data_IF_229972501706
#
_entry.id   IF_229972501706
#
_cell.length_a   1.000
_cell.length_b   1.000
_cell.length_c   1.000
_cell.angle_alpha   90.00
_cell.angle_beta   90.00
_cell.angle_gamma   90.00
#
_symmetry.space_group_name_H-M   'P 1'
#
loop_
_entity.id
_entity.type
_entity.pdbx_description
1 polymer ?
#
# COMPACT_ATOMS: atom_id res chain seq x y z
N UNK A 1 -0.87 19.25 4.06
CA UNK A 1 -1.10 18.88 5.08
C UNK A 1 -0.62 17.16 5.07
N UNK A 2 0.41 16.74 5.83
CA UNK A 2 1.07 15.51 5.88
C UNK A 2 0.06 14.77 7.12
N UNK A 3 -0.45 13.61 6.66
CA UNK A 3 -1.35 12.45 7.54
C UNK A 3 -0.15 11.61 7.41
N UNK A 4 0.35 10.30 6.94
CA UNK A 4 1.13 9.66 7.08
C UNK A 4 2.72 9.42 5.85
N UNK A 5 3.29 8.88 6.10
CA UNK A 5 4.59 9.28 5.04
C UNK A 5 5.82 7.81 5.31
N UNK A 6 6.57 7.32 4.65
CA UNK A 6 7.34 6.09 4.87
C UNK A 6 8.57 6.45 3.61
N UNK A 7 9.49 6.55 4.67
CA UNK A 7 11.11 6.63 3.30
C UNK A 7 11.45 5.66 3.19
N UNK A 8 11.73 4.79 2.62
CA UNK A 8 13.10 3.58 1.94
C UNK A 8 14.21 3.96 1.24
N UNK A 9 14.64 3.15 0.76
CA UNK A 9 15.88 2.89 0.18
C UNK A 9 15.49 3.26 -1.34
N UNK A 10 14.54 2.87 -1.94
CA UNK A 10 13.85 2.77 -2.71
C UNK A 10 13.29 3.75 -3.81
N UNK A 11 12.33 4.12 -2.92
CA UNK A 11 11.02 4.91 -2.90
C UNK A 11 10.68 5.70 -1.34
N UNK A 12 9.69 6.83 -1.68
CA UNK A 12 8.83 7.00 -0.46
C UNK A 12 7.34 7.40 -0.75
N UNK A 13 6.76 6.55 0.54
CA UNK A 13 5.30 6.99 0.08
C UNK A 13 4.50 8.29 0.87
N UNK A 14 3.76 8.90 0.70
CA UNK A 14 2.63 10.22 1.44
C UNK A 14 1.44 10.17 1.57
N UNK A 15 1.05 10.02 2.42
CA UNK A 15 -0.82 10.47 2.53
C UNK A 15 -0.66 11.67 3.38
N UNK A 16 -1.00 12.87 1.73
CA UNK A 16 -0.79 13.81 2.31
C UNK A 16 -2.12 14.99 1.58
N UNK A 17 -3.01 16.25 2.07
CA UNK A 17 -4.03 16.94 1.80
C UNK A 17 -3.18 18.25 1.60
N UNK A 18 -3.49 18.57 -0.02
CA UNK A 18 -3.01 20.00 -0.85
C UNK A 18 -3.79 19.92 -1.45
N UNK A 19 -3.99 21.38 -1.87
CA UNK A 19 -4.98 21.67 -3.03
C UNK A 19 -4.13 21.41 -4.14
N UNK A 20 -4.59 20.83 -5.47
CA UNK A 20 -4.37 19.97 -6.68
C UNK A 20 -3.52 20.91 -6.83
N UNK A 21 -3.25 21.99 -7.55
CA UNK A 21 -2.43 22.58 -8.11
C UNK A 21 -1.17 23.07 -7.11
N UNK A 22 -0.79 22.97 -6.38
CA UNK A 22 0.18 22.77 -5.37
C UNK A 22 1.38 21.93 -4.66
N UNK A 23 0.75 20.41 -5.44
CA UNK A 23 0.88 19.08 -5.26
C UNK A 23 2.29 18.93 -6.18
N UNK A 24 2.08 19.97 -7.14
CA UNK A 24 3.35 19.57 -7.84
C UNK A 24 4.10 20.40 -7.95
N UNK A 25 4.27 21.41 -7.54
CA UNK A 25 5.08 22.45 -6.91
C UNK A 25 5.88 21.92 -5.57
N UNK A 26 4.78 21.80 -4.56
CA UNK A 26 5.31 20.56 -3.54
C UNK A 26 6.47 20.08 -4.09
N UNK A 27 6.61 18.98 -4.61
CA UNK A 27 6.80 17.43 -5.10
C UNK A 27 8.08 18.25 -6.02
N UNK A 28 8.08 19.37 -6.59
CA UNK A 28 8.99 20.01 -7.26
C UNK A 28 10.10 20.62 -6.59
N UNK A 29 9.91 21.13 -5.55
CA UNK A 29 10.69 21.81 -4.30
C UNK A 29 11.21 20.95 -3.54
N UNK A 30 10.70 19.84 -3.13
CA UNK A 30 11.15 18.68 -2.35
C UNK A 30 11.99 17.79 -2.51
N UNK A 31 11.89 17.07 -3.73
CA UNK A 31 12.42 16.25 -4.39
C UNK A 31 13.44 17.40 -5.04
N UNK A 32 13.60 18.15 -5.79
CA UNK A 32 14.95 18.82 -5.81
C UNK A 32 15.50 19.29 -4.98
N UNK A 33 14.97 19.76 -4.06
CA UNK A 33 15.82 20.14 -3.22
C UNK A 33 16.81 18.83 -2.13
N UNK A 34 16.34 17.71 -2.15
CA UNK A 34 16.80 16.33 -1.97
C UNK A 34 17.96 16.35 -3.13
N UNK A 35 17.52 16.18 -4.38
CA UNK A 35 18.36 15.59 -5.28
C UNK A 35 20.09 16.27 -5.08
N UNK A 36 19.85 17.81 -4.99
CA UNK A 36 20.75 18.63 -4.86
C UNK A 36 22.15 18.16 -3.58
N UNK A 37 21.10 18.09 -2.33
CA UNK A 37 21.57 17.64 -1.40
C UNK A 37 22.31 16.32 -1.17
N UNK A 38 21.60 15.43 -2.22
CA UNK A 38 22.21 14.25 -2.12
C UNK A 38 23.80 13.83 -3.30
N UNK A 39 23.26 14.70 -4.48
CA UNK A 39 24.22 14.51 -5.44
C UNK A 39 25.78 15.47 -5.01
N UNK A 40 25.18 16.34 -4.06
CA UNK A 40 26.68 17.31 -3.12
C UNK A 40 27.50 16.14 -2.08
N UNK A 41 26.26 15.76 -1.25
CA UNK A 41 27.06 14.99 -0.32
C UNK A 41 27.96 13.26 -0.79
N UNK A 42 27.09 13.11 -2.26
CA UNK A 42 27.77 11.86 -2.72
C UNK A 42 28.64 12.26 -3.52
N UNK A 43 29.24 13.48 -4.13
CA UNK A 43 30.13 13.67 -4.98
C UNK A 43 29.63 12.95 -5.96
N UNK A 44 28.79 13.36 -6.35
CA UNK A 44 27.76 12.98 -7.54
C UNK A 44 27.17 14.02 -8.94
N UNK A 45 26.95 13.80 -9.47
CA UNK A 45 25.91 14.69 -10.90
C UNK A 45 24.66 13.67 -11.39
N UNK A 46 23.55 14.13 -11.95
CA UNK A 46 22.97 13.40 -12.51
C UNK A 46 21.61 13.64 -11.68
N UNK A 47 20.56 12.52 -12.68
CA UNK A 47 19.58 12.34 -11.78
C UNK A 47 19.48 11.20 -10.19
N UNK A 48 19.45 11.91 -9.13
CA UNK A 48 18.91 10.76 -8.47
C UNK A 48 17.50 10.39 -7.92
N UNK A 49 15.97 11.07 -8.69
CA UNK A 49 14.80 9.96 -8.98
C UNK A 49 14.67 9.66 -10.35
N UNK A 50 14.43 8.41 -10.59
CA UNK A 50 14.21 7.76 -11.70
C UNK A 50 12.84 8.49 -12.39
N UNK A 51 11.64 8.43 -11.88
CA UNK A 51 10.51 9.15 -12.48
C UNK A 51 9.86 10.31 -11.09
N UNK A 52 9.24 10.64 -12.00
CA UNK A 52 7.98 12.16 -11.53
C UNK A 52 7.31 11.15 -10.19
N UNK A 53 6.64 11.93 -9.20
CA UNK A 53 5.90 11.24 -8.14
C UNK A 53 4.83 11.09 -9.15
N UNK A 54 3.40 9.48 -8.17
CA UNK A 54 2.56 9.44 -8.82
C UNK A 54 1.46 10.23 -7.45
N UNK A 55 0.17 10.10 -8.13
CA UNK A 55 -0.89 10.67 -7.18
C UNK A 55 -1.97 9.68 -7.23
N UNK A 56 -2.58 9.69 -5.90
CA UNK A 56 -4.08 8.89 -6.10
C UNK A 56 -5.34 9.87 -5.23
N UNK A 57 -6.31 9.94 -5.64
CA UNK A 57 -6.96 10.82 -4.76
C UNK A 57 -7.67 9.35 -3.98
N UNK A 58 -7.70 10.44 -2.39
CA UNK A 58 -8.41 9.44 -1.64
C UNK A 58 -9.77 9.72 -0.88
N UNK A 59 -10.84 9.44 -1.46
CA UNK A 59 -12.30 9.91 -1.41
C UNK A 59 -13.10 9.16 -0.12
N UNK A 60 -12.58 8.09 0.17
CA UNK A 60 -13.14 7.33 1.74
C UNK A 60 -12.94 7.20 2.75
N UNK A 61 -13.20 7.37 3.83
CA UNK A 61 -12.49 7.35 5.20
C UNK A 61 -11.91 5.54 5.34
N UNK A 62 -12.42 4.78 4.76
CA UNK A 62 -11.89 3.31 4.84
C UNK A 62 -10.59 3.41 3.80
N UNK A 63 -11.16 3.68 2.82
CA UNK A 63 -9.44 4.14 1.99
C UNK A 63 -7.97 4.67 2.78
N UNK A 64 -8.84 6.04 3.17
CA UNK A 64 -8.12 6.87 4.09
C UNK A 64 -6.90 5.93 5.07
N UNK A 65 -8.00 5.47 5.93
CA UNK A 65 -6.98 4.18 7.09
C UNK A 65 -6.23 3.22 6.41
N UNK A 66 -6.43 2.58 5.61
CA UNK A 66 -5.84 1.46 4.67
C UNK A 66 -4.80 1.99 4.07
N UNK A 67 -4.71 2.80 3.29
CA UNK A 67 -4.14 3.60 3.04
C UNK A 67 -3.03 4.41 3.95
N UNK A 68 -3.07 4.51 5.12
CA UNK A 68 -2.03 4.72 6.20
C UNK A 68 -1.99 3.53 6.53
N UNK A 69 -2.31 2.29 6.97
CA UNK A 69 -1.96 0.97 7.22
C UNK A 69 -0.70 0.73 6.38
N UNK A 70 -0.90 0.59 5.05
CA UNK A 70 -0.18 0.31 3.95
C UNK A 70 1.13 0.95 3.80
N UNK A 71 1.26 2.47 3.34
CA UNK A 71 2.26 3.45 4.10
C UNK A 71 3.50 2.53 5.06
N UNK A 72 2.57 2.61 6.06
CA UNK A 72 3.72 1.78 7.62
C UNK A 72 3.97 0.40 7.21
N UNK A 73 3.24 -0.34 7.14
CA UNK A 73 3.60 -1.71 6.60
C UNK A 73 4.33 -2.07 5.31
N UNK A 74 4.74 -0.96 4.65
CA UNK A 74 5.28 -1.09 3.34
C UNK A 74 7.01 -1.28 3.94
N UNK A 75 7.81 -1.42 4.63
CA UNK A 75 8.99 -1.56 5.03
C UNK A 75 9.05 -2.97 5.11
N UNK A 76 7.63 -3.70 5.96
CA UNK A 76 7.80 -4.87 6.40
C UNK A 76 7.53 -5.96 5.31
N UNK A 77 7.05 -5.15 4.00
CA UNK A 77 6.28 -6.12 3.14
C UNK A 77 8.09 -5.78 2.01
N UNK A 78 8.82 -4.81 2.02
CA UNK A 78 9.90 -4.96 1.30
C UNK A 78 11.36 -5.56 2.20
N UNK A 79 10.95 -6.07 3.03
CA UNK A 79 11.83 -7.38 4.31
C UNK A 79 12.63 -5.94 5.00
N UNK A 80 12.54 -5.23 5.60
CA UNK A 80 13.19 -4.06 6.18
C UNK A 80 12.76 -4.23 7.56
N UNK A 81 12.24 -4.58 7.90
CA UNK A 81 11.70 -4.66 9.37
C UNK A 81 10.64 -5.43 9.21
N UNK A 82 10.55 -6.72 10.75
CA UNK A 82 9.57 -7.31 11.19
C UNK A 82 8.06 -7.14 11.55
N UNK A 83 8.42 -5.88 11.95
CA UNK A 83 7.49 -4.94 12.77
C UNK A 83 7.20 -3.56 12.50
N UNK A 84 6.19 -3.06 11.98
CA UNK A 84 6.03 -1.81 11.21
C UNK A 84 6.66 -0.11 12.15
N UNK A 85 5.99 -0.24 13.72
CA UNK A 85 6.59 1.00 14.34
C UNK A 85 8.52 0.37 14.93
N UNK A 86 8.94 -0.59 14.60
CA UNK A 86 10.20 -0.08 14.64
C UNK A 86 11.05 0.27 13.56
N UNK A 87 10.84 0.43 12.04
CA UNK A 87 10.66 1.04 11.28
C UNK A 87 11.02 2.91 11.37
N UNK A 88 12.20 3.48 11.87
CA UNK A 88 12.03 4.98 12.13
C UNK A 88 12.14 5.70 11.30
N UNK A 89 12.09 5.36 9.17
CA UNK A 89 11.75 5.93 8.80
C UNK A 89 10.53 6.45 8.34
N UNK A 90 9.60 6.58 9.50
CA UNK A 90 8.06 6.13 8.79
C UNK A 90 7.38 7.12 9.85
N UNK A 91 5.83 7.50 9.75
CA UNK A 91 5.37 8.29 11.08
C UNK A 91 4.79 7.60 11.75
N UNK A 92 5.16 5.84 12.15
CA UNK A 92 4.57 5.00 12.91
C UNK A 92 4.73 6.28 13.94
N UNK A 93 5.84 6.13 14.53
CA UNK A 93 6.27 6.14 16.09
C UNK A 93 5.71 7.68 16.13
N UNK A 94 5.76 8.57 15.36
CA UNK A 94 5.05 9.50 15.89
C UNK A 94 3.56 9.74 16.32
N UNK A 95 3.13 8.40 15.76
CA UNK A 95 1.26 7.96 16.25
C UNK A 95 1.25 7.92 17.43
N UNK A 96 2.02 6.70 17.76
CA UNK A 96 2.76 5.94 18.99
C UNK A 96 3.04 7.28 20.11
N UNK A 97 4.47 7.80 19.77
CA UNK A 97 4.01 9.14 20.95
C UNK A 97 3.20 10.40 20.56
N UNK A 98 2.40 10.17 19.79
CA UNK A 98 1.52 11.65 19.60
C UNK A 98 2.07 12.64 19.58
N UNK A 99 3.13 12.99 19.17
CA UNK A 99 4.15 14.16 18.52
C UNK A 99 3.83 14.13 17.03
N UNK A 100 3.62 15.59 16.86
CA UNK A 100 3.92 16.17 15.50
C UNK A 100 4.93 16.43 15.16
N UNK A 101 6.02 15.98 14.42
CA UNK A 101 7.10 16.61 13.46
C UNK A 101 6.72 16.72 12.55
N UNK A 102 6.31 16.13 11.62
CA UNK A 102 6.50 15.85 9.74
C UNK A 102 4.84 15.84 9.54
N UNK A 103 4.06 15.17 10.59
CA UNK A 103 2.97 14.97 10.77
C UNK A 103 1.98 16.56 10.81
N UNK A 104 1.24 16.31 10.25
CA UNK A 104 0.29 17.58 10.82
C UNK A 104 -0.66 17.24 11.60
N UNK A 105 -0.45 18.66 12.96
CA UNK A 105 -1.58 18.04 14.09
C UNK A 105 -2.79 17.14 14.28
N UNK A 106 -3.46 17.53 13.02
CA UNK A 106 -4.75 17.22 12.88
C UNK A 106 -4.73 15.58 12.59
N UNK A 107 -3.62 14.73 12.01
CA UNK A 107 -3.05 14.08 11.52
C UNK A 107 -3.46 12.89 13.35
N UNK A 108 -2.68 13.47 14.44
CA UNK A 108 -2.76 13.02 15.64
C UNK A 108 -4.24 12.94 16.08
N UNK A 109 -5.13 14.06 15.96
CA UNK A 109 -6.47 14.31 16.30
C UNK A 109 -7.44 13.56 15.33
N UNK A 110 -7.34 12.96 14.80
CA UNK A 110 -7.93 11.81 13.80
C UNK A 110 -7.84 10.16 13.83
N UNK A 111 -6.40 10.28 14.62
CA UNK A 111 -5.95 8.79 15.07
C UNK A 111 -6.58 9.00 16.66
N UNK A 112 -6.55 9.58 17.81
CA UNK A 112 -7.61 9.59 18.52
C UNK A 112 -8.55 9.92 18.52
N UNK A 113 -9.61 9.79 17.61
CA UNK A 113 -10.88 9.77 17.32
C UNK A 113 -10.81 8.75 16.86
N UNK A 114 -10.59 7.79 15.86
CA UNK A 114 -10.69 6.66 15.38
C UNK A 114 -10.34 5.84 16.09
N UNK A 115 -8.95 5.76 16.62
CA UNK A 115 -8.95 3.82 17.13
C UNK A 115 -8.84 4.27 18.72
N UNK A 116 -8.74 5.64 19.17
CA UNK A 116 -8.88 5.85 21.08
C UNK A 116 -7.85 4.84 21.68
N UNK A 117 -6.88 4.07 21.07
CA UNK A 117 -5.66 3.34 21.62
C UNK A 117 -4.94 3.04 21.12
N UNK A 118 -3.32 2.52 21.06
CA UNK A 118 -2.15 2.55 20.58
C UNK A 118 -2.37 0.92 20.29
N UNK A 119 -3.13 0.17 21.39
CA UNK A 119 -3.45 -1.13 20.79
C UNK A 119 -4.17 -1.37 19.62
N UNK A 120 -5.51 -0.55 19.48
CA UNK A 120 -6.59 -0.54 18.28
C UNK A 120 -5.68 0.24 17.30
N UNK A 121 -4.54 0.63 17.30
CA UNK A 121 -4.00 0.94 16.43
C UNK A 121 -2.89 -0.15 15.80
N UNK A 122 -2.16 -0.60 16.25
CA UNK A 122 -1.44 -1.82 16.25
C UNK A 122 -2.26 -2.77 16.23
N UNK A 123 -3.04 -3.07 16.69
CA UNK A 123 -3.75 -4.38 15.99
C UNK A 123 -4.49 -3.74 14.10
N UNK A 124 -5.24 -2.75 14.04
CA UNK A 124 -5.03 -2.67 12.72
C UNK A 124 -4.26 -2.52 12.01
N UNK A 125 -3.03 -2.66 11.99
CA UNK A 125 -1.85 -2.46 11.39
C UNK A 125 -1.44 -4.26 11.42
N UNK A 126 -1.88 -5.32 12.05
CA UNK A 126 -2.07 -6.76 11.38
C UNK A 126 -3.36 -7.09 10.98
N UNK A 127 -3.70 -6.51 10.50
CA UNK A 127 -4.99 -7.06 9.95
C UNK A 127 -4.77 -7.11 8.36
N UNK A 128 -5.58 -7.85 7.94
CA UNK A 128 -5.50 -8.31 6.08
C UNK A 128 -6.07 -6.82 5.54
N UNK A 129 -5.72 -6.10 4.26
CA UNK A 129 -6.13 -5.51 3.17
C UNK A 129 -6.22 -5.82 2.11
N UNK A 130 -7.84 -5.81 1.51
CA UNK A 130 -8.17 -6.42 -0.27
C UNK A 130 -7.92 -5.03 -0.79
N UNK A 131 -7.41 -4.02 -0.77
CA UNK A 131 -6.92 -2.81 -1.20
C UNK A 131 -6.02 -2.92 -2.42
N UNK A 132 -5.72 -2.58 -3.48
CA UNK A 132 -4.05 -2.41 -4.13
C UNK A 132 -4.08 -0.67 -4.33
N UNK A 133 -2.77 -0.07 -3.53
CA UNK A 133 -2.27 0.72 -3.99
C UNK A 133 -1.29 1.06 -4.28
N UNK A 134 -1.10 2.64 -4.89
CA UNK A 134 0.23 2.95 -5.78
C UNK A 134 1.20 2.77 -5.47
N UNK A 135 2.06 1.43 -5.91
CA UNK A 135 3.55 1.62 -5.74
C UNK A 135 4.63 1.27 -7.32
N UNK A 136 5.60 0.69 -6.88
CA UNK A 136 6.27 0.01 -8.10
C UNK A 136 5.29 -1.02 -8.81
N UNK A 137 5.64 -0.99 -10.00
CA UNK A 137 4.85 -1.97 -11.21
C UNK A 137 5.09 -3.33 -10.28
N UNK A 138 6.06 -4.22 -9.84
CA UNK A 138 6.31 -5.17 -8.91
C UNK A 138 5.73 -5.44 -7.71
N UNK A 139 5.82 -4.31 -6.78
CA UNK A 139 4.85 -4.16 -5.45
C UNK A 139 3.38 -3.93 -6.20
N UNK A 140 3.12 -3.56 -7.06
CA UNK A 140 1.66 -3.43 -7.36
C UNK A 140 1.16 -4.72 -7.52
N UNK A 141 1.91 -5.75 -8.56
CA UNK A 141 1.70 -7.00 -9.33
C UNK A 141 1.52 -7.60 -7.85
N UNK A 142 2.94 -7.51 -7.10
CA UNK A 142 2.65 -8.68 -5.23
C UNK A 142 1.35 -8.04 -4.84
N UNK A 143 0.91 -7.10 -4.80
CA UNK A 143 -0.10 -6.78 -3.94
C UNK A 143 -1.48 -7.31 -4.68
N UNK A 144 -1.38 -7.31 -5.75
CA UNK A 144 -2.60 -7.94 -6.61
C UNK A 144 -2.44 -9.59 -6.49
N UNK A 145 -1.40 -9.90 -6.71
CA UNK A 145 -1.55 -10.97 -6.51
C UNK A 145 -2.09 -11.98 -4.48
N UNK A 146 -1.25 -11.12 -3.77
CA UNK A 146 -1.85 -11.56 -2.51
C UNK A 146 -3.53 -11.34 -2.40
N UNK A 147 -4.24 -9.93 -3.27
CA UNK A 147 -5.64 -9.88 -3.23
C UNK A 147 -6.42 -11.39 -3.75
N UNK A 148 -5.68 -12.07 -4.90
CA UNK A 148 -5.94 -12.59 -5.37
C UNK A 148 -6.42 -13.86 -4.95
N UNK A 149 -5.05 -14.34 -4.15
CA UNK A 149 -5.16 -15.35 -3.07
C UNK A 149 -6.11 -15.35 -2.07
N UNK A 150 -6.99 -14.32 -1.20
CA UNK A 150 -7.36 -13.98 -0.54
C UNK A 150 -8.87 -14.25 -0.98
N UNK A 151 -9.21 -13.94 -1.88
CA UNK A 151 -10.25 -13.83 -2.97
C UNK A 151 -10.08 -15.50 -3.19
N UNK A 152 -9.76 -16.47 -3.88
CA UNK A 152 -9.23 -17.73 -3.93
C UNK A 152 -9.85 -18.20 -2.55
N UNK A 153 -9.07 -17.87 -1.74
CA UNK A 153 -9.63 -18.66 -0.54
C UNK A 153 -11.02 -18.72 0.07
N UNK A 154 -11.39 -17.30 0.12
CA UNK A 154 -13.14 -16.60 0.02
C UNK A 154 -13.88 -17.45 -0.42
N UNK A 155 -13.43 -17.64 -1.89
CA UNK A 155 -14.69 -18.21 -2.74
C UNK A 155 -14.64 -20.10 -2.71
N UNK A 156 -13.92 -20.72 -2.10
CA UNK A 156 -13.41 -21.84 -2.18
C UNK A 156 -13.64 -22.02 -0.59
N UNK A 157 -13.79 -21.27 0.49
CA UNK A 157 -14.52 -21.61 1.40
C UNK A 157 -16.23 -21.41 1.52
N UNK A 158 -16.76 -20.37 0.69
CA UNK A 158 -18.02 -19.68 0.67
C UNK A 158 -19.28 -20.96 -0.20
N UNK A 159 -18.20 -21.78 -1.22
CA UNK A 159 -18.07 -23.01 -2.25
C UNK A 159 -18.76 -23.81 -1.45
N UNK A 160 -17.80 -24.18 -0.37
CA UNK A 160 -17.38 -25.23 0.38
C UNK A 160 -16.67 -26.12 -0.12
N UNK A 161 -15.70 -26.04 -1.29
CA UNK A 161 -14.75 -26.70 -2.26
C UNK A 161 -13.74 -27.31 -0.87
N UNK A 162 -13.03 -28.20 -1.67
CA UNK A 162 -12.40 -29.23 -0.36
C UNK A 162 -11.15 -28.74 -0.61
N UNK A 163 -10.86 -27.75 -1.85
CA UNK A 163 -9.05 -27.69 -2.38
C UNK A 163 -9.26 -26.42 -2.97
N UNK A 164 -8.55 -24.92 -3.31
CA UNK A 164 -8.49 -24.08 -3.88
C UNK A 164 -8.12 -24.84 -5.49
N UNK A 165 -7.24 -25.93 -5.44
CA UNK A 165 -7.39 -26.72 -6.98
C UNK A 165 -8.76 -27.18 -7.70
N UNK A 166 -9.46 -27.05 -6.95
CA UNK A 166 -11.03 -27.90 -8.06
C UNK A 166 -12.03 -26.29 -8.26
N UNK A 167 -11.25 -25.46 -7.82
CA UNK A 167 -11.93 -24.05 -8.47
C UNK A 167 -11.36 -23.74 -10.44
N UNK A 168 -10.09 -24.83 -10.37
CA UNK A 168 -9.83 -24.25 -12.13
C UNK A 168 -10.42 -25.51 -12.95
N UNK A 169 -11.06 -26.64 -11.96
CA UNK A 169 -11.58 -27.82 -13.09
C UNK A 169 -12.82 -26.75 -13.01
N UNK A 170 -13.62 -26.29 -12.59
CA UNK A 170 -14.91 -25.39 -12.55
C UNK A 170 -15.28 -24.69 -13.40
N UNK A 171 -15.80 -24.42 -14.66
CA UNK A 171 -15.94 -23.53 -15.00
C UNK A 171 -16.98 -22.05 -14.42
N UNK A 172 -17.92 -22.79 -14.12
CA UNK A 172 -18.15 -21.39 -13.35
C UNK A 172 -17.50 -20.98 -11.98
N UNK A 173 -17.02 -21.61 -11.48
CA UNK A 173 -16.16 -21.13 -10.32
C UNK A 173 -14.99 -20.12 -10.53
N UNK A 174 -13.96 -20.62 -11.60
CA UNK A 174 -13.62 -19.54 -12.38
C UNK A 174 -14.29 -18.46 -12.89
N UNK A 175 -15.42 -18.33 -13.06
CA UNK A 175 -15.97 -17.03 -13.56
C UNK A 175 -16.40 -16.34 -12.41
N UNK A 176 -17.41 -16.84 -11.52
CA UNK A 176 -17.27 -16.18 -9.93
C UNK A 176 -15.85 -15.58 -9.91
N UNK A 177 -14.64 -16.20 -9.66
CA UNK A 177 -13.47 -15.59 -8.95
C UNK A 177 -12.89 -14.52 -9.53
N UNK A 178 -13.39 -14.49 -11.04
CA UNK A 178 -13.01 -13.38 -12.43
C UNK A 178 -13.39 -12.28 -11.74
N UNK A 179 -15.01 -12.64 -12.02
CA UNK A 179 -15.85 -11.15 -11.66
C UNK A 179 -15.11 -11.05 -9.86
N UNK A 180 -15.19 -11.40 -9.13
CA UNK A 180 -14.54 -10.61 -7.81
C UNK A 180 -13.43 -10.03 -7.99
N UNK A 181 -12.42 -10.65 -8.48
CA UNK A 181 -11.31 -9.84 -9.12
C UNK A 181 -11.41 -8.58 -9.98
N UNK A 182 -11.93 -8.47 -10.88
CA UNK A 182 -12.57 -7.19 -11.46
C UNK A 182 -13.06 -6.06 -10.72
N UNK A 183 -14.01 -6.56 -10.08
CA UNK A 183 -15.03 -6.06 -9.37
C UNK A 183 -14.03 -5.35 -8.09
N UNK A 184 -13.35 -5.71 -7.50
CA UNK A 184 -12.41 -5.51 -5.90
C UNK A 184 -11.39 -4.94 -6.45
N UNK A 185 -10.13 -5.32 -7.57
CA UNK A 185 -9.03 -4.09 -7.86
C UNK A 185 -9.35 -3.35 -8.92
N UNK A 186 -10.67 -3.37 -9.54
CA UNK A 186 -11.28 -2.25 -10.59
C UNK A 186 -9.99 -2.64 -11.85
N UNK A 187 -9.60 -4.01 -12.30
CA UNK A 187 -8.79 -4.32 -13.27
C UNK A 187 -9.55 -5.10 -14.36
N UNK A 188 -9.15 -4.93 -15.50
CA UNK A 188 -9.62 -5.57 -16.96
C UNK A 188 -9.67 -7.06 -16.81
N UNK A 189 -10.95 -7.52 -17.63
CA UNK A 189 -10.72 -8.63 -17.32
C UNK A 189 -9.58 -9.59 -18.19
N UNK A 190 -8.35 -9.24 -18.86
CA UNK A 190 -7.58 -9.82 -19.29
C UNK A 190 -6.34 -9.93 -18.33
N UNK A 191 -6.14 -8.70 -17.27
CA UNK A 191 -5.51 -8.82 -16.16
C UNK A 191 -5.88 -9.64 -14.86
N UNK A 192 -7.39 -9.69 -15.38
CA UNK A 192 -7.59 -10.50 -13.98
C UNK A 192 -7.13 -12.38 -14.48
N UNK A 193 -7.92 -12.56 -15.52
CA UNK A 193 -6.95 -13.72 -16.33
C UNK A 193 -5.85 -14.13 -16.17
N UNK A 194 -4.80 -12.95 -16.10
CA UNK A 194 -3.01 -13.26 -16.18
C UNK A 194 -2.90 -13.51 -14.48
N UNK A 195 -3.59 -12.52 -13.46
CA UNK A 195 -3.90 -13.05 -12.11
C UNK A 195 -4.17 -14.37 -11.60
N UNK A 196 -5.11 -14.88 -12.28
CA UNK A 196 -5.80 -16.10 -11.64
C UNK A 196 -5.13 -17.37 -12.58
N UNK A 197 -4.67 -17.53 -13.82
CA UNK A 197 -2.90 -18.23 -14.20
C UNK A 197 -1.08 -18.02 -12.80
N UNK A 198 -1.31 -16.90 -12.37
CA UNK A 198 -0.08 -16.80 -11.47
C UNK A 198 -0.79 -17.34 -10.07
N UNK A 199 -1.78 -17.35 -9.67
CA UNK A 199 -1.97 -18.34 -8.41
C UNK A 199 -1.82 -19.48 -8.70
N UNK A 200 -2.60 -20.02 -9.76
CA UNK A 200 -2.39 -21.86 -10.24
C UNK A 200 -1.00 -22.04 -10.22
N UNK A 201 0.12 -21.08 -10.79
CA UNK A 201 1.45 -21.43 -10.85
C UNK A 201 2.14 -21.33 -9.68
N UNK A 202 1.71 -20.39 -8.72
CA UNK A 202 2.38 -20.66 -7.41
C UNK A 202 2.40 -21.47 -6.42
N UNK A 203 1.16 -22.54 -6.52
CA UNK A 203 1.17 -23.65 -6.18
C UNK A 203 1.84 -25.17 -5.95
N UNK A 204 2.55 -25.21 -7.36
CA UNK A 204 3.61 -25.82 -7.81
C UNK A 204 4.77 -26.27 -7.47
N UNK A 205 5.34 -25.46 -6.76
CA UNK A 205 6.80 -25.01 -6.35
C UNK A 205 6.82 -24.82 -4.68
#
# INVERSE_FOLDING_TARGET
>A
MIYSYCIMNNHFHMLMQCPMEDLSKFFHLAVGAYAIYYNKTKDRSGHVFDNRYKSECVEEESYFWNCLRYIHNNPCKAGLTDIPHQYIYSSFQEYLNQKSYILHPKAIQLYRQHFGSEKAFREFHQGNSLNSFLDTQEDLFRQQTEVARMLLRHVTEEEKIPSEENIWLNSKLKKVLRERLIETLGISKDKADSLMKMIVFSETN
#
